data_IF_404644058669
#
_entry.id   IF_404644058669
#
_cell.length_a   1.000
_cell.length_b   1.000
_cell.length_c   1.000
_cell.angle_alpha   90.00
_cell.angle_beta   90.00
_cell.angle_gamma   90.00
#
_symmetry.space_group_name_H-M   'P 1'
#
loop_
_entity.id
_entity.type
_entity.pdbx_description
1 polymer ?
#
# COMPACT_ATOMS: atom_id res chain seq x y z
N UNK A 1 -2.25 22.17 -7.02
CA UNK A 1 -3.25 22.40 -5.78
C UNK A 1 -3.43 21.44 -5.54
N UNK A 2 -4.41 20.91 -5.43
CA UNK A 2 -5.49 20.03 -4.86
C UNK A 2 -4.18 18.51 -4.19
N UNK A 3 -3.56 18.17 -4.59
CA UNK A 3 -2.81 17.00 -4.26
C UNK A 3 -1.57 17.34 -3.53
N UNK A 4 -1.09 18.83 -3.44
CA UNK A 4 -0.27 19.39 -2.27
C UNK A 4 -1.30 19.64 -1.07
N UNK A 5 -2.75 20.00 -1.44
CA UNK A 5 -3.43 20.24 -0.01
C UNK A 5 -3.77 18.89 0.42
N UNK A 6 -3.44 17.52 -0.20
CA UNK A 6 -4.10 16.10 0.19
C UNK A 6 -2.42 15.57 0.91
N UNK A 7 -1.50 16.05 0.12
CA UNK A 7 -0.21 15.53 0.94
C UNK A 7 0.20 16.58 2.04
N UNK A 8 -0.47 18.15 2.08
CA UNK A 8 -0.58 18.60 3.80
C UNK A 8 -1.36 18.46 4.26
N UNK A 9 -2.27 17.29 4.19
CA UNK A 9 -3.63 17.07 5.03
C UNK A 9 -3.01 15.40 5.67
N UNK A 10 -2.21 15.13 5.05
CA UNK A 10 -1.32 13.79 5.75
C UNK A 10 -0.36 14.52 5.79
N UNK A 11 0.24 14.45 7.36
CA UNK A 11 1.57 14.87 7.81
C UNK A 11 2.65 13.18 6.96
N UNK A 12 3.69 13.88 6.13
CA UNK A 12 4.43 13.48 4.93
C UNK A 12 5.07 12.28 6.04
N UNK A 13 5.30 12.67 7.49
CA UNK A 13 5.86 11.80 8.33
C UNK A 13 5.21 10.23 8.71
N UNK A 14 3.98 10.70 8.53
CA UNK A 14 2.98 9.56 8.80
C UNK A 14 2.48 8.41 7.77
N UNK A 15 2.51 8.90 6.54
CA UNK A 15 3.48 8.01 5.02
C UNK A 15 4.46 7.47 4.73
N UNK A 16 5.15 8.14 5.36
CA UNK A 16 6.94 7.17 5.44
C UNK A 16 6.87 6.27 6.39
N UNK A 17 6.30 6.36 7.79
CA UNK A 17 5.98 5.71 8.76
C UNK A 17 5.09 4.48 8.84
N UNK A 18 4.41 4.60 7.91
CA UNK A 18 2.94 3.52 7.72
C UNK A 18 2.98 3.18 6.16
N UNK A 19 4.20 3.26 5.60
CA UNK A 19 4.64 2.86 4.02
C UNK A 19 3.76 1.87 3.57
N UNK A 20 4.19 0.37 4.32
CA UNK A 20 2.93 -0.83 3.80
C UNK A 20 1.77 -0.56 3.65
N UNK A 21 1.42 -0.33 5.49
CA UNK A 21 -0.24 0.30 4.72
C UNK A 21 -1.13 0.78 3.38
N UNK A 22 0.12 2.13 3.73
CA UNK A 22 -0.51 3.30 2.91
C UNK A 22 -0.43 2.52 1.56
N UNK A 23 0.72 1.78 0.88
CA UNK A 23 0.85 0.76 -0.35
C UNK A 23 -0.43 0.07 -0.81
N UNK A 24 -0.45 -0.76 0.47
CA UNK A 24 -1.99 -1.80 0.33
C UNK A 24 -3.28 -0.68 0.23
N UNK A 25 -3.08 0.07 0.80
CA UNK A 25 -4.76 0.31 1.09
C UNK A 25 -4.65 1.31 -0.91
N UNK A 26 -3.73 1.91 -1.41
CA UNK A 26 -4.00 2.23 -2.60
C UNK A 26 -3.83 1.03 -3.97
N UNK A 27 -3.64 -0.10 -3.40
CA UNK A 27 -3.47 -1.28 -4.16
C UNK A 27 -5.14 -1.66 -4.18
N UNK A 28 -5.45 -1.31 -3.01
CA UNK A 28 -7.28 -1.74 -3.25
C UNK A 28 -7.83 -0.88 -3.51
N UNK A 29 -7.43 0.83 -3.32
CA UNK A 29 -8.17 1.70 -3.76
C UNK A 29 -8.18 1.78 -5.69
N UNK A 30 -7.24 0.95 -6.13
CA UNK A 30 -7.21 1.34 -7.57
C UNK A 30 -8.00 -0.37 -8.14
N UNK A 31 -8.00 -1.06 -7.72
CA UNK A 31 -9.18 -1.73 -7.71
C UNK A 31 -10.39 -1.51 -7.59
N UNK A 32 -10.85 -1.04 -6.80
CA UNK A 32 -12.38 -0.52 -6.94
C UNK A 32 -12.91 0.55 -7.60
N UNK A 33 -11.93 1.69 -8.29
CA UNK A 33 -11.70 2.22 -8.85
C UNK A 33 -11.91 1.89 -10.46
N UNK A 34 -11.29 0.54 -10.53
CA UNK A 34 -11.10 -0.12 -12.12
C UNK A 34 -12.76 -0.86 -12.14
N UNK A 35 -12.98 -1.72 -10.92
CA UNK A 35 -14.37 -1.87 -10.97
C UNK A 35 -15.84 -1.24 -11.12
N UNK A 36 -15.02 0.12 -10.77
CA UNK A 36 -16.21 1.17 -11.04
C UNK A 36 -16.65 1.74 -12.65
N UNK A 37 -14.94 1.17 -13.32
CA UNK A 37 -14.97 1.79 -15.06
C UNK A 37 -15.72 0.73 -15.38
N UNK A 38 -15.46 -0.75 -14.78
CA UNK A 38 -15.95 -1.50 -15.62
C UNK A 38 -17.51 -1.81 -15.57
N UNK A 39 -18.21 -1.25 -14.20
CA UNK A 39 -19.79 -1.29 -13.99
C UNK A 39 -20.27 -0.26 -15.22
N UNK A 40 -19.52 0.70 -15.13
CA UNK A 40 -20.27 2.03 -15.37
C UNK A 40 -20.79 2.07 -16.85
N UNK A 41 -20.61 1.64 -17.93
CA UNK A 41 -21.57 1.52 -19.30
C UNK A 41 -23.19 0.91 -18.60
N UNK A 42 -23.01 -0.19 -17.48
CA UNK A 42 -24.15 -0.42 -17.36
C UNK A 42 -25.21 0.69 -16.84
N UNK A 43 -24.16 1.56 -16.26
CA UNK A 43 -25.20 3.45 -15.93
C UNK A 43 -25.37 4.30 -16.73
N UNK A 44 -25.93 3.93 -18.18
CA UNK A 44 -25.43 5.56 -18.88
C UNK A 44 -25.99 6.97 -18.21
N UNK A 45 -27.43 6.93 -17.35
CA UNK A 45 -27.34 8.05 -16.93
C UNK A 45 -26.31 8.51 -15.77
N UNK A 46 -25.69 7.61 -15.35
CA UNK A 46 -24.60 8.36 -14.27
C UNK A 46 -23.28 8.12 -14.63
N UNK A 47 -22.92 7.78 -15.78
CA UNK A 47 -21.69 7.23 -16.65
C UNK A 47 -20.66 8.39 -16.46
N UNK A 48 -20.97 9.64 -16.42
CA UNK A 48 -19.82 10.62 -16.42
C UNK A 48 -19.26 10.28 -14.11
N UNK A 49 -20.36 10.56 -13.76
CA UNK A 49 -20.30 10.71 -12.53
C UNK A 49 -18.92 9.46 -11.76
N UNK A 50 -19.48 8.21 -12.37
CA UNK A 50 -19.05 7.10 -12.15
C UNK A 50 -17.72 6.88 -12.65
N UNK A 51 -17.50 7.89 -13.70
CA UNK A 51 -15.78 7.90 -14.42
C UNK A 51 -15.07 9.11 -13.66
N UNK A 52 -15.77 9.92 -13.63
CA UNK A 52 -15.10 11.03 -13.01
C UNK A 52 -14.72 10.38 -11.17
N UNK A 53 -15.80 9.75 -10.71
CA UNK A 53 -15.49 9.45 -9.16
C UNK A 53 -14.24 8.11 -8.73
N UNK A 54 -14.24 7.79 -10.43
CA UNK A 54 -12.73 6.74 -10.39
C UNK A 54 -11.73 7.46 -10.33
N UNK A 55 -11.78 8.32 -11.28
CA UNK A 55 -10.44 9.21 -11.57
C UNK A 55 -9.79 10.10 -10.81
N UNK A 56 -10.86 10.37 -9.30
CA UNK A 56 -10.39 10.87 -8.35
C UNK A 56 -10.04 9.98 -7.84
N UNK A 57 -10.35 8.52 -7.15
CA UNK A 57 -9.85 7.40 -6.63
C UNK A 57 -9.01 7.38 -7.09
N UNK A 58 -8.35 7.04 -8.65
CA UNK A 58 -7.01 7.14 -9.46
C UNK A 58 -6.05 7.98 -8.65
N UNK A 59 -6.35 9.55 -8.84
CA UNK A 59 -5.42 10.47 -8.21
C UNK A 59 -4.78 10.02 -6.55
N UNK A 60 -5.73 9.84 -5.89
CA UNK A 60 -5.53 9.26 -4.61
C UNK A 60 -4.40 8.18 -4.30
N UNK A 61 -4.62 7.27 -5.31
CA UNK A 61 -3.62 5.79 -5.83
C UNK A 61 -2.08 5.94 -6.05
N UNK A 62 -2.40 7.44 -6.89
CA UNK A 62 -1.08 7.89 -7.74
C UNK A 62 -0.30 8.24 -6.59
N UNK A 63 -0.93 9.65 -5.97
CA UNK A 63 -0.25 10.11 -4.36
C UNK A 63 0.21 9.40 -3.50
N UNK A 64 -0.75 7.76 -3.24
CA UNK A 64 0.17 7.28 -2.28
C UNK A 64 0.96 6.34 -2.71
N UNK A 65 0.48 5.48 -3.69
CA UNK A 65 1.36 4.65 -4.48
C UNK A 65 2.36 5.29 -4.96
N UNK A 66 2.96 6.70 -5.42
CA UNK A 66 4.34 7.69 -5.83
C UNK A 66 5.05 7.45 -4.52
N UNK A 67 4.07 8.26 -3.60
CA UNK A 67 4.83 8.29 -2.03
C UNK A 67 5.39 6.85 -1.26
N UNK A 68 4.97 5.77 -1.77
CA UNK A 68 5.45 4.63 -0.93
C UNK A 68 6.10 4.25 -1.66
N UNK A 69 5.82 4.39 -2.84
CA UNK A 69 7.15 3.47 -3.95
C UNK A 69 8.70 3.94 -3.68
N UNK A 70 8.53 5.50 -3.37
CA UNK A 70 9.40 5.81 -3.21
C UNK A 70 10.12 5.77 -2.20
N UNK A 71 9.71 5.97 -0.94
CA UNK A 71 10.22 5.57 0.51
C UNK A 71 10.66 3.94 0.69
N UNK A 72 10.02 2.98 -0.23
CA UNK A 72 10.54 1.24 -0.66
C UNK A 72 11.61 1.97 -1.17
N UNK A 73 12.20 2.28 -2.39
CA UNK A 73 13.20 2.52 -3.32
C UNK A 73 14.10 3.39 -2.06
N UNK A 74 13.93 4.02 -1.28
CA UNK A 74 15.13 4.70 -0.51
C UNK A 74 15.44 3.62 0.58
N UNK A 75 14.47 2.91 1.03
CA UNK A 75 14.61 1.53 1.84
C UNK A 75 15.80 0.20 1.31
N UNK A 76 15.70 0.52 -0.49
CA UNK A 76 16.62 -0.94 -0.99
C UNK A 76 17.77 0.24 -1.32
N UNK A 77 17.85 1.03 -1.25
CA UNK A 77 19.01 2.05 -1.90
C UNK A 77 19.69 2.09 -0.48
N UNK A 78 20.98 0.89 -0.15
CA UNK A 78 21.39 0.61 1.20
C UNK A 78 23.02 1.51 0.65
N UNK A 79 23.46 1.99 -0.36
CA UNK A 79 24.78 2.39 -0.62
C UNK A 79 24.53 3.38 -1.66
N UNK A 80 24.04 4.78 -1.47
CA UNK A 80 23.74 5.63 -1.89
C UNK A 80 23.36 5.46 -3.50
N UNK A 81 23.21 4.39 -3.91
CA UNK A 81 22.70 3.89 -4.97
C UNK A 81 21.20 4.14 -5.48
N UNK A 82 20.88 5.03 -5.20
CA UNK A 82 19.08 5.09 -5.40
C UNK A 82 19.05 5.47 -7.17
N UNK A 83 19.61 5.97 -7.51
CA UNK A 83 19.54 6.22 -9.03
C UNK A 83 19.51 4.41 -9.71
N UNK A 84 20.42 3.78 -9.30
CA UNK A 84 20.47 2.41 -9.33
C UNK A 84 19.49 1.87 -9.65
N UNK A 85 19.08 1.42 -8.20
CA UNK A 85 17.88 0.63 -7.82
C UNK A 85 16.59 1.75 -8.51
N UNK A 86 16.62 2.77 -8.73
CA UNK A 86 15.48 3.46 -9.40
C UNK A 86 15.31 3.10 -11.34
N UNK A 87 16.53 3.36 -11.43
CA UNK A 87 16.61 2.99 -13.13
C UNK A 87 16.74 1.16 -13.35
N UNK A 88 17.06 0.56 -12.57
CA UNK A 88 16.38 -0.85 -12.51
C UNK A 88 14.92 -1.34 -12.30
N UNK A 89 14.56 -0.45 -11.74
CA UNK A 89 12.81 -0.37 -11.22
C UNK A 89 12.13 -0.13 -12.19
N UNK A 90 12.42 0.96 -12.94
CA UNK A 90 11.84 1.76 -14.16
C UNK A 90 11.86 0.74 -15.53
N UNK A 91 12.82 -0.13 -15.28
CA UNK A 91 13.28 -0.85 -16.68
C UNK A 91 12.25 -1.92 -16.47
N UNK A 92 12.43 -2.59 -15.28
CA UNK A 92 11.13 -3.26 -14.98
C UNK A 92 9.50 -3.32 -15.02
N UNK A 93 9.68 -2.15 -14.35
CA UNK A 93 8.17 -1.86 -15.11
C UNK A 93 7.77 -1.45 -16.43
N UNK A 94 8.77 -0.97 -17.24
CA UNK A 94 8.74 -0.64 -18.38
C UNK A 94 8.34 -2.31 -19.63
N UNK A 95 8.90 -3.45 -18.85
CA UNK A 95 9.01 -4.84 -19.76
C UNK A 95 7.88 -5.42 -19.05
N UNK A 96 7.34 -5.13 -17.81
CA UNK A 96 6.49 -5.84 -17.37
C UNK A 96 4.53 -4.61 -18.26
N UNK A 97 5.29 -3.79 -18.26
CA UNK A 97 4.07 -2.78 -19.10
C UNK A 97 3.93 -3.40 -20.41
N UNK A 98 5.05 -3.58 -21.22
CA UNK A 98 5.09 -3.92 -22.12
C UNK A 98 4.27 -5.94 -22.62
N UNK A 99 5.17 -6.13 -21.87
CA UNK A 99 4.09 -8.18 -21.52
C UNK A 99 2.92 -7.72 -21.44
N UNK A 100 2.41 -6.82 -20.61
CA UNK A 100 0.53 -6.99 -20.00
C UNK A 100 0.07 -6.05 -21.22
N UNK A 101 0.76 -5.40 -22.00
CA UNK A 101 -0.16 -4.56 -23.57
C UNK A 101 -0.10 -6.29 -24.36
N UNK A 102 1.06 -6.58 -24.57
CA UNK A 102 1.00 -7.65 -25.12
C UNK A 102 -0.01 -8.96 -25.02
N UNK A 103 -0.12 -9.57 -24.15
CA UNK A 103 -1.27 -9.86 -23.18
C UNK A 103 -2.76 -9.43 -23.13
N UNK A 104 -2.82 -8.11 -23.29
CA UNK A 104 -4.43 -7.33 -23.39
C UNK A 104 -4.73 -7.87 -24.76
N UNK A 105 -3.79 -7.19 -25.76
CA UNK A 105 -4.10 -7.46 -26.78
C UNK A 105 -4.82 -8.82 -27.49
N UNK A 106 -4.46 -9.99 -26.71
CA UNK A 106 -4.95 -11.51 -27.11
C UNK A 106 -6.06 -11.04 -26.15
N UNK A 107 -6.22 -10.66 -24.96
CA UNK A 107 -7.49 -11.57 -24.02
C UNK A 107 -8.64 -10.28 -24.23
N UNK A 108 -7.92 -9.03 -24.90
CA UNK A 108 -9.59 -8.29 -25.25
C UNK A 108 -10.62 -8.64 -25.90
N UNK A 109 -9.90 -8.99 -27.27
CA UNK A 109 -11.19 -9.92 -28.51
C UNK A 109 -12.05 -11.20 -27.75
N UNK A 110 -11.22 -11.83 -26.24
CA UNK A 110 -12.01 -13.12 -25.94
C UNK A 110 -12.87 -12.43 -25.22
N UNK A 111 -12.88 -11.17 -24.63
CA UNK A 111 -14.31 -10.72 -23.08
C UNK A 111 -14.94 -9.79 -23.50
N UNK A 112 -14.86 -9.31 -25.25
CA UNK A 112 -15.20 -7.98 -25.18
C UNK A 112 -17.04 -8.12 -25.22
N UNK A 113 -17.15 -9.69 -25.42
CA UNK A 113 -18.41 -9.93 -25.40
C UNK A 113 -19.55 -10.83 -24.55
N UNK A 114 -18.74 -10.90 -23.50
CA UNK A 114 -18.91 -11.92 -22.65
C UNK A 114 -18.81 -11.33 -21.00
N UNK A 115 -19.78 -10.83 -20.83
CA UNK A 115 -19.64 -10.04 -19.23
C UNK A 115 -19.29 -11.11 -18.25
N UNK A 116 -19.84 -12.11 -18.44
CA UNK A 116 -19.27 -13.38 -16.98
C UNK A 116 -18.18 -13.29 -17.69
N UNK A 117 -17.31 -13.82 -18.36
CA UNK A 117 -15.96 -13.90 -18.38
C UNK A 117 -14.90 -12.71 -17.70
N UNK A 118 -15.60 -11.43 -18.51
CA UNK A 118 -15.02 -10.47 -17.96
C UNK A 118 -15.38 -10.13 -16.44
N UNK A 119 -16.27 -10.60 -15.57
CA UNK A 119 -16.27 -10.25 -14.32
C UNK A 119 -15.48 -11.35 -13.60
N UNK A 120 -15.63 -12.71 -14.33
CA UNK A 120 -14.63 -13.93 -13.29
C UNK A 120 -13.24 -13.66 -13.82
N UNK A 121 -12.56 -13.00 -14.80
CA UNK A 121 -11.01 -12.61 -15.14
C UNK A 121 -10.39 -11.61 -14.16
N UNK A 122 -12.05 -10.41 -14.24
CA UNK A 122 -11.47 -9.06 -13.00
C UNK A 122 -11.11 -9.92 -12.12
N UNK A 123 -12.22 -10.53 -11.05
CA UNK A 123 -12.21 -11.21 -9.87
C UNK A 123 -10.97 -11.79 -9.37
N UNK A 124 -10.70 -12.58 -10.66
CA UNK A 124 -9.36 -13.46 -10.66
C UNK A 124 -8.32 -12.85 -10.54
N UNK A 125 -7.98 -11.30 -11.11
CA UNK A 125 -6.79 -10.84 -11.11
C UNK A 125 -6.87 -9.98 -9.95
N UNK A 126 -7.93 -9.63 -9.74
CA UNK A 126 -8.34 -8.31 -8.52
C UNK A 126 -7.35 -9.54 -6.96
N UNK A 127 -8.06 -10.60 -6.99
CA UNK A 127 -7.66 -11.47 -5.94
C UNK A 127 -6.06 -11.93 -6.36
N UNK A 128 -5.67 -12.28 -7.44
CA UNK A 128 -4.11 -12.52 -7.77
C UNK A 128 -3.46 -11.39 -7.22
N UNK A 129 -3.43 -10.16 -7.97
CA UNK A 129 -3.15 -9.11 -7.28
C UNK A 129 -2.96 -8.34 -5.90
N UNK A 130 -3.78 -8.46 -5.01
CA UNK A 130 -4.04 -7.93 -3.86
C UNK A 130 -3.46 -8.72 -2.54
N UNK A 131 -3.57 -10.62 -3.44
CA UNK A 131 -2.50 -11.48 -2.77
C UNK A 131 -1.17 -10.87 -3.08
N UNK A 132 -0.75 -11.03 -3.89
CA UNK A 132 0.41 -10.97 -4.59
C UNK A 132 1.29 -9.70 -3.73
N UNK A 133 0.53 -8.59 -3.84
CA UNK A 133 0.90 -7.22 -3.12
C UNK A 133 0.85 -7.41 -1.46
N UNK A 134 -0.12 -7.87 -1.07
CA UNK A 134 -0.44 -8.68 0.51
C UNK A 134 1.28 -9.50 0.90
N UNK A 135 1.74 -10.51 -0.24
CA UNK A 135 2.76 -11.06 0.08
C UNK A 135 4.30 -10.46 0.34
N UNK A 136 4.04 -9.13 -0.80
CA UNK A 136 4.92 -8.73 -0.85
C UNK A 136 5.65 -7.57 0.01
N UNK A 137 4.39 -6.80 0.66
CA UNK A 137 4.66 -6.32 1.33
C UNK A 137 4.85 -6.59 2.69
N UNK A 138 4.34 -8.20 3.05
CA UNK A 138 4.91 -8.51 4.17
C UNK A 138 6.27 -8.96 4.25
N UNK A 139 6.75 -9.64 2.90
CA UNK A 139 8.44 -9.63 2.74
C UNK A 139 9.23 -8.53 3.18
N UNK A 140 8.74 -7.54 2.25
CA UNK A 140 9.53 -6.10 2.98
C UNK A 140 10.07 -5.77 4.63
N UNK A 141 11.00 -6.07 5.13
CA UNK A 141 11.43 -5.42 6.13
C UNK A 141 11.89 -4.47 6.30
N UNK A 142 11.09 -3.22 6.58
CA UNK A 142 11.51 -2.12 6.95
C UNK A 142 12.31 -1.47 8.32
N UNK A 143 13.52 -1.31 8.21
CA UNK A 143 14.19 -0.65 9.67
C UNK A 143 13.73 0.24 10.36
N UNK A 144 12.10 1.26 9.57
CA UNK A 144 11.82 2.64 10.33
C UNK A 144 10.55 1.61 11.64
N UNK A 145 10.89 2.60 12.27
CA UNK A 145 10.21 2.23 13.75
C UNK A 145 9.03 3.11 13.04
N UNK A 146 7.06 2.73 13.82
CA UNK A 146 6.19 2.95 13.43
C UNK A 146 5.47 2.89 14.57
N UNK A 147 4.44 3.11 14.77
CA UNK A 147 3.60 3.29 16.22
C UNK A 147 3.27 1.77 16.66
N UNK A 148 2.90 0.75 15.67
CA UNK A 148 2.98 -0.53 15.75
C UNK A 148 3.88 -1.30 16.33
N UNK A 149 4.78 -1.53 15.38
CA UNK A 149 6.51 -1.73 15.51
C UNK A 149 6.62 -1.18 17.07
N UNK A 150 7.00 0.07 17.38
CA UNK A 150 7.05 0.80 18.54
C UNK A 150 6.46 -0.03 19.67
N UNK A 151 4.98 -0.05 19.48
CA UNK A 151 4.37 -1.22 20.49
C UNK A 151 4.82 -2.23 21.19
N UNK A 152 4.44 -3.24 19.98
CA UNK A 152 5.15 -4.67 19.76
C UNK A 152 6.80 -4.81 20.52
N UNK A 153 7.63 -3.91 20.30
CA UNK A 153 9.10 -3.34 20.67
C UNK A 153 8.84 -3.10 22.37
N UNK A 154 7.91 -2.14 22.55
CA UNK A 154 8.04 -1.97 24.06
C UNK A 154 7.60 -3.22 24.93
N UNK A 155 6.62 -3.84 24.34
CA UNK A 155 6.07 -4.89 25.10
C UNK A 155 6.88 -5.63 25.18
N UNK A 156 7.39 -6.61 24.14
CA UNK A 156 8.38 -7.78 23.90
C UNK A 156 9.53 -6.75 25.23
N UNK A 157 10.11 -5.90 25.16
CA UNK A 157 11.23 -5.28 26.09
C UNK A 157 10.46 -5.04 27.44
N UNK A 158 9.37 -4.81 28.23
CA UNK A 158 8.72 -4.90 29.20
C UNK A 158 8.51 -6.31 29.67
N UNK A 159 8.48 -7.32 28.86
CA UNK A 159 8.06 -8.59 29.67
C UNK A 159 9.53 -9.45 29.42
N UNK A 160 10.65 -9.39 28.70
CA UNK A 160 11.70 -10.01 28.17
C UNK A 160 12.83 -9.30 28.85
N UNK A 161 13.27 -7.86 28.61
CA UNK A 161 13.96 -7.51 28.93
C UNK A 161 14.97 -7.39 27.46
N UNK A 162 14.61 -7.42 26.63
CA UNK A 162 15.18 -7.74 25.43
C UNK A 162 14.52 -6.87 24.07
N UNK A 163 15.31 -6.15 23.36
CA UNK A 163 14.79 -4.91 22.26
C UNK A 163 14.99 -6.20 20.97
N UNK A 164 13.86 -6.67 20.59
CA UNK A 164 13.74 -7.87 19.47
C UNK A 164 14.12 -6.76 18.41
N UNK A 165 14.99 -7.74 17.27
CA UNK A 165 15.28 -7.01 15.85
C UNK A 165 13.69 -7.02 14.59
N UNK A 166 13.86 -6.27 13.85
CA UNK A 166 13.53 -5.93 13.00
C UNK A 166 12.80 -7.36 12.35
N UNK A 167 13.27 -8.55 12.14
CA UNK A 167 13.31 -9.45 12.01
C UNK A 167 11.71 -10.00 12.38
N UNK A 168 11.93 -9.96 13.82
CA UNK A 168 11.20 -10.84 14.28
C UNK A 168 9.71 -9.59 14.79
N UNK A 169 9.61 -8.76 14.49
CA UNK A 169 8.38 -7.86 14.62
C UNK A 169 7.76 -7.58 13.20
N UNK A 170 8.74 -7.55 12.14
CA UNK A 170 8.11 -7.27 10.98
C UNK A 170 6.79 -8.44 10.30
N UNK A 171 6.74 -9.78 10.88
CA UNK A 171 5.52 -10.44 10.56
C UNK A 171 4.42 -10.15 11.36
N UNK A 172 4.58 -9.57 12.20
CA UNK A 172 3.76 -9.46 13.71
C UNK A 172 2.65 -7.92 13.37
N UNK A 173 3.27 -7.50 12.56
CA UNK A 173 3.10 -5.68 12.02
C UNK A 173 1.77 -5.89 11.05
N UNK A 174 0.47 -5.43 12.03
CA UNK A 174 -0.27 -5.21 11.59
C UNK A 174 -0.43 -4.57 9.86
N UNK A 175 -1.26 -5.02 8.77
CA UNK A 175 -0.88 -4.57 7.49
C UNK A 175 -2.58 -3.51 6.99
N UNK A 176 -3.22 -4.08 7.55
CA UNK A 176 -4.55 -3.69 7.12
C UNK A 176 -4.86 -1.92 7.74
N UNK A 177 -5.09 -0.84 7.17
CA UNK A 177 -5.16 0.33 7.39
C UNK A 177 -6.55 0.60 8.37
N UNK A 178 -6.39 1.08 9.61
CA UNK A 178 -7.31 0.95 11.29
C UNK A 178 -7.47 0.12 11.65
N UNK A 179 -6.48 -0.82 11.49
CA UNK A 179 -6.22 -1.81 13.03
C UNK A 179 -4.77 -0.83 13.56
N UNK A 180 -4.91 0.55 14.00
CA UNK A 180 -4.02 0.81 14.84
C UNK A 180 -4.14 1.06 16.46
N UNK A 181 -3.92 0.46 17.15
CA UNK A 181 -3.81 0.37 18.62
C UNK A 181 -3.16 1.97 18.91
N UNK A 182 -3.87 2.41 19.26
CA UNK A 182 -3.80 3.27 20.40
C UNK A 182 -3.08 3.33 21.45
N UNK A 183 -1.55 3.68 21.07
CA UNK A 183 -0.71 3.74 22.26
C UNK A 183 -0.99 5.13 23.13
N UNK A 184 -1.53 4.87 24.20
CA UNK A 184 -1.25 5.76 25.35
C UNK A 184 0.03 6.56 25.75
N UNK A 185 0.63 7.11 25.19
CA UNK A 185 2.42 7.11 25.67
C UNK A 185 2.20 8.44 26.46
N UNK A 186 1.97 8.53 28.23
CA UNK A 186 2.37 9.94 29.01
C UNK A 186 3.59 9.40 29.73
N UNK A 187 4.38 10.89 28.87
CA UNK A 187 5.74 10.72 29.48
C UNK A 187 6.23 11.99 30.79
N UNK A 188 6.87 11.63 31.49
CA UNK A 188 6.98 12.06 33.03
C UNK A 188 5.92 11.35 34.16
N UNK A 189 5.44 10.33 33.78
CA UNK A 189 5.02 9.25 34.68
C UNK A 189 5.86 8.10 35.57
N UNK A 190 6.20 8.83 37.00
CA UNK A 190 6.46 7.49 37.80
C UNK A 190 6.99 6.21 37.51
N UNK A 191 8.17 5.42 37.31
CA UNK A 191 8.67 4.28 36.84
C UNK A 191 7.48 3.32 38.07
N UNK A 192 7.34 3.46 38.77
CA UNK A 192 6.81 2.76 39.74
C UNK A 192 4.95 2.64 39.53
N UNK A 193 4.50 2.86 38.63
CA UNK A 193 3.61 3.53 38.00
C UNK A 193 3.29 2.38 36.67
N UNK A 194 4.26 1.70 36.21
CA UNK A 194 4.30 1.06 35.05
C UNK A 194 5.07 -0.13 35.45
N UNK A 195 5.98 -0.34 36.60
CA UNK A 195 6.26 -2.13 37.15
C UNK A 195 5.44 -2.38 37.96
N UNK A 196 4.19 -1.99 38.39
CA UNK A 196 3.05 -2.62 39.14
C UNK A 196 1.91 -3.09 38.89
N UNK A 197 1.91 -3.14 37.16
CA UNK A 197 1.23 -4.65 36.56
C UNK A 197 1.34 -5.30 36.00
#
# INVERSE_FOLDING_TARGET
YFLACFLSFFPRSKLDCDAKQWRLFADVLNDVAIFMEIVAPAFPGCFTLIVCTSGFFKCIVGVAGGATRAALTMHQARRDNMADVSAKDGSQETLVNLAGLLFSLFLIPLVVDNLLLTYALYALFTILHLYANYQAVRAVCMETVNRARLHLVLQHYLKWGEVPGPAVINPQEPLLLGFRQRLKITLGAPLHTVASR
#
